data_IF_879782302382
#
_entry.id   IF_879782302382
#
_cell.length_a   1.000
_cell.length_b   1.000
_cell.length_c   1.000
_cell.angle_alpha   90.00
_cell.angle_beta   90.00
_cell.angle_gamma   90.00
#
_symmetry.space_group_name_H-M   'P 1'
#
loop_
_entity.id
_entity.type
_entity.pdbx_description
1 polymer ?
#
# COMPACT_ATOMS: atom_id res chain seq x y z
N UNK A 1 12.24 -11.07 7.57
CA UNK A 1 12.25 -9.44 7.03
C UNK A 1 11.10 -9.04 6.20
N UNK A 2 10.73 -8.40 6.85
CA UNK A 2 8.92 -7.54 6.20
C UNK A 2 9.19 -6.99 5.19
N UNK A 3 8.42 -7.19 4.09
CA UNK A 3 8.07 -6.52 2.57
C UNK A 3 6.73 -6.04 2.67
N UNK A 4 6.95 -4.32 2.86
CA UNK A 4 6.20 -3.32 2.72
C UNK A 4 5.57 -2.83 1.57
N UNK A 5 4.60 -3.18 0.66
CA UNK A 5 4.42 -2.54 -0.85
C UNK A 5 2.93 -1.54 -0.30
N UNK A 6 3.35 -0.46 -0.94
CA UNK A 6 2.23 0.46 -1.12
C UNK A 6 1.96 0.50 -2.92
N UNK A 7 1.06 0.60 -3.09
CA UNK A 7 0.33 0.50 -4.42
C UNK A 7 0.07 1.80 -5.19
N UNK A 8 0.11 2.18 -6.30
CA UNK A 8 -0.28 3.29 -7.09
C UNK A 8 0.48 3.29 -8.48
N UNK A 9 0.30 4.37 -9.53
CA UNK A 9 0.37 4.04 -11.16
C UNK A 9 1.79 5.70 -10.94
N UNK A 10 3.04 5.41 -11.26
CA UNK A 10 3.70 6.08 -11.68
C UNK A 10 3.71 7.33 -12.64
N UNK A 11 4.51 8.15 -12.09
CA UNK A 11 3.66 9.71 -13.20
C UNK A 11 3.17 10.49 -12.46
N UNK A 12 3.64 12.25 -13.10
CA UNK A 12 2.86 13.10 -12.57
C UNK A 12 1.58 13.62 -12.27
N UNK A 13 0.71 12.69 -13.32
CA UNK A 13 -0.41 12.95 -13.81
C UNK A 13 -1.51 11.90 -12.61
N UNK A 14 -0.75 10.94 -11.55
CA UNK A 14 -0.77 10.57 -11.02
C UNK A 14 -0.79 10.29 -9.51
N UNK A 15 0.04 11.42 -9.33
CA UNK A 15 0.12 11.90 -7.99
C UNK A 15 -0.53 11.98 -6.89
N UNK A 16 -1.60 12.52 -7.17
CA UNK A 16 -2.60 12.80 -5.93
C UNK A 16 -4.20 12.01 -6.25
N UNK A 17 -3.64 11.05 -6.82
CA UNK A 17 -5.38 9.90 -7.19
C UNK A 17 -5.63 9.38 -6.16
N UNK A 18 -6.75 9.01 -6.20
CA UNK A 18 -7.13 8.28 -5.13
C UNK A 18 -6.49 6.35 -5.20
N UNK A 19 -6.49 6.20 -6.19
CA UNK A 19 -5.81 5.21 -6.56
C UNK A 19 -4.33 4.74 -5.95
N UNK A 20 -3.67 6.57 -5.58
CA UNK A 20 -1.97 6.36 -5.11
C UNK A 20 -1.81 6.36 -3.37
N UNK A 21 -3.28 6.03 -2.89
CA UNK A 21 -3.01 6.41 -1.74
C UNK A 21 -1.79 5.52 -0.98
N UNK A 22 -1.46 4.43 -1.42
CA UNK A 22 -0.55 3.27 -1.08
C UNK A 22 0.44 3.92 -1.04
N UNK A 23 1.03 4.73 -2.56
CA UNK A 23 2.28 5.28 -2.72
C UNK A 23 2.49 6.60 -1.27
N UNK A 24 1.23 7.50 -1.57
CA UNK A 24 1.35 8.37 -0.18
C UNK A 24 1.94 7.80 1.20
N UNK A 25 1.28 6.81 1.32
CA UNK A 25 1.38 6.25 2.92
C UNK A 25 3.11 6.07 3.20
N UNK A 26 3.87 5.09 1.93
CA UNK A 26 5.00 4.64 1.90
C UNK A 26 6.11 5.99 2.31
N UNK A 27 5.65 6.56 1.15
CA UNK A 27 5.96 8.27 0.91
C UNK A 27 6.25 8.86 2.43
N UNK A 28 5.48 8.93 3.23
CA UNK A 28 5.05 9.56 4.51
C UNK A 28 5.86 8.59 5.76
N UNK A 29 5.82 7.60 5.21
CA UNK A 29 6.78 6.41 6.32
C UNK A 29 8.10 7.24 5.66
N UNK A 30 8.84 7.31 4.43
CA UNK A 30 10.00 7.57 4.15
C UNK A 30 10.37 8.55 4.79
N UNK A 31 9.68 9.88 4.78
CA UNK A 31 10.01 11.03 5.12
C UNK A 31 10.01 11.31 6.51
N UNK A 32 9.31 10.32 7.37
CA UNK A 32 9.33 10.22 8.67
C UNK A 32 10.68 9.93 9.25
N UNK A 33 10.85 8.63 8.55
CA UNK A 33 11.82 7.40 8.86
C UNK A 33 13.12 7.94 8.42
N UNK A 34 13.17 9.22 7.85
CA UNK A 34 14.59 9.42 7.33
C UNK A 34 15.21 8.24 6.02
N UNK A 35 14.45 7.93 4.98
CA UNK A 35 15.01 7.14 4.22
C UNK A 35 14.57 7.39 2.93
N UNK A 36 15.36 6.73 1.70
CA UNK A 36 14.98 7.39 0.40
C UNK A 36 14.92 6.17 -0.26
N UNK A 37 14.35 5.97 -1.52
CA UNK A 37 13.57 5.33 -2.50
C UNK A 37 13.96 5.21 -3.69
N UNK A 38 14.86 4.06 -4.02
CA UNK A 38 15.95 4.28 -5.15
C UNK A 38 14.81 3.24 -6.39
N UNK A 39 15.50 3.68 -7.72
CA UNK A 39 14.52 3.17 -8.88
C UNK A 39 15.66 1.87 -8.88
N UNK A 40 14.90 0.50 -8.71
CA UNK A 40 15.35 -0.68 -9.35
C UNK A 40 15.01 -1.28 -10.52
N UNK A 41 15.54 -1.03 -11.53
CA UNK A 41 14.75 -1.26 -12.75
C UNK A 41 14.35 -2.81 -13.26
N UNK A 42 15.84 -3.95 -12.90
CA UNK A 42 15.22 -5.02 -12.80
C UNK A 42 14.50 -5.41 -11.86
N UNK A 43 14.04 -4.78 -10.75
CA UNK A 43 12.42 -5.65 -9.62
C UNK A 43 11.38 -4.88 -10.14
N UNK A 44 11.57 -3.44 -11.12
CA UNK A 44 10.51 -3.35 -11.58
C UNK A 44 9.72 -2.01 -10.70
N UNK A 45 10.18 -1.65 -9.32
CA UNK A 45 9.93 -0.50 -8.51
C UNK A 45 10.87 0.48 -8.44
N UNK A 46 10.49 1.51 -7.67
CA UNK A 46 11.09 1.91 -6.33
C UNK A 46 11.26 1.23 -5.29
N UNK A 47 12.37 1.39 -4.50
CA UNK A 47 12.75 0.36 -3.17
C UNK A 47 13.76 0.83 -2.27
N UNK A 48 13.31 0.90 -1.23
CA UNK A 48 14.14 1.14 -0.05
C UNK A 48 14.43 0.14 1.22
N UNK A 49 15.84 -0.28 1.20
CA UNK A 49 15.70 -0.69 2.85
C UNK A 49 16.40 -0.34 3.69
N UNK A 50 15.52 -0.62 4.62
CA UNK A 50 15.91 0.46 6.15
C UNK A 50 15.32 -0.77 7.49
N UNK A 51 15.61 -0.02 8.60
CA UNK A 51 14.95 -0.35 9.48
C UNK A 51 13.98 0.28 10.42
N UNK A 52 12.97 -0.52 10.76
CA UNK A 52 11.91 -0.26 11.99
C UNK A 52 11.42 -0.69 12.95
N UNK A 53 11.83 0.04 14.45
CA UNK A 53 11.84 -0.56 15.33
C UNK A 53 13.30 -1.53 15.69
N UNK A 54 14.09 -1.04 14.64
CA UNK A 54 15.27 -2.25 14.83
C UNK A 54 15.54 -2.98 14.09
N UNK A 55 14.22 -3.73 13.21
CA UNK A 55 13.97 -4.50 12.19
C UNK A 55 14.54 -4.23 11.10
N UNK A 56 15.19 -5.08 10.14
CA UNK A 56 14.80 -4.55 8.89
C UNK A 56 13.76 -4.89 8.05
N UNK A 57 13.37 -4.25 7.49
CA UNK A 57 12.24 -3.98 6.32
C UNK A 57 12.83 -3.30 5.18
N UNK A 58 11.93 -4.22 3.58
CA UNK A 58 12.18 -3.09 2.77
C UNK A 58 10.96 -2.73 2.07
N UNK A 59 11.18 -1.54 1.68
CA UNK A 59 9.37 -0.91 1.22
C UNK A 59 9.93 -0.62 -0.37
N UNK A 60 8.78 -0.60 -0.68
CA UNK A 60 8.59 -0.78 -2.29
C UNK A 60 7.73 0.02 -2.92
N UNK A 61 7.91 0.85 -4.45
CA UNK A 61 6.52 1.54 -4.72
C UNK A 61 6.70 0.92 -5.99
N UNK A 62 5.64 0.14 -6.43
CA UNK A 62 6.13 -0.77 -7.79
C UNK A 62 5.84 0.03 -8.88
N UNK A 63 6.63 0.23 -9.92
CA UNK A 63 6.36 0.97 -11.29
C UNK A 63 5.94 0.22 -12.59
N UNK A 64 4.95 -0.83 -12.46
CA UNK A 64 4.83 -1.70 -13.45
C UNK A 64 3.33 -1.19 -14.16
N UNK A 65 2.83 0.15 -13.59
CA UNK A 65 1.05 0.54 -12.97
C UNK A 65 0.46 -0.52 -12.35
N UNK A 66 -0.35 0.04 -11.92
CA UNK A 66 -1.60 -0.78 -10.96
C UNK A 66 -1.79 -2.29 -11.32
N UNK A 67 -2.21 -2.51 -12.22
CA UNK A 67 -2.58 -3.79 -12.95
C UNK A 67 -1.84 -4.92 -12.86
N UNK A 68 -0.47 -4.38 -12.89
CA UNK A 68 0.76 -5.33 -12.99
C UNK A 68 1.72 -5.33 -11.87
N UNK A 69 1.01 -5.03 -10.51
CA UNK A 69 1.77 -4.96 -9.37
C UNK A 69 2.80 -5.98 -8.80
N UNK A 70 1.82 -7.34 -9.19
CA UNK A 70 2.26 -8.85 -9.14
C UNK A 70 3.57 -8.96 -9.49
N UNK A 71 3.55 -8.19 -10.32
CA UNK A 71 5.40 -8.63 -11.31
C UNK A 71 6.28 -7.69 -10.24
N UNK A 72 6.31 -7.49 -10.24
CA UNK A 72 7.39 -6.47 -8.96
C UNK A 72 7.41 -6.71 -7.87
N UNK A 73 6.52 -7.18 -7.19
CA UNK A 73 6.38 -8.09 -5.99
C UNK A 73 7.14 -9.20 -6.10
N UNK A 74 6.53 -10.09 -7.44
CA UNK A 74 7.55 -11.49 -7.25
C UNK A 74 8.66 -11.42 -7.35
N UNK A 75 8.98 -10.41 -8.31
CA UNK A 75 10.69 -10.40 -8.47
C UNK A 75 11.24 -9.72 -7.04
N UNK A 76 11.19 -8.80 -6.40
CA UNK A 76 11.44 -8.71 -5.12
C UNK A 76 11.34 -9.75 -4.21
N UNK A 77 10.39 -10.17 -4.16
CA UNK A 77 10.50 -11.79 -3.51
C UNK A 77 11.60 -12.88 -3.65
N UNK A 78 11.50 -13.09 -5.04
CA UNK A 78 12.63 -13.93 -5.28
C UNK A 78 13.81 -13.47 -5.03
N UNK A 79 14.30 -12.20 -5.35
CA UNK A 79 15.30 -12.12 -5.09
C UNK A 79 15.95 -12.22 -3.61
N UNK A 80 15.17 -11.62 -2.57
CA UNK A 80 15.37 -10.70 -1.31
C UNK A 80 15.28 -12.90 -0.40
N UNK A 81 13.94 -13.60 -1.09
CA UNK A 81 13.84 -14.36 -0.70
C UNK A 81 13.20 -14.01 0.86
N UNK A 82 12.10 -13.51 0.44
CA UNK A 82 11.19 -13.29 1.32
C UNK A 82 9.56 -13.94 0.70
N UNK A 83 8.98 -14.20 1.87
CA UNK A 83 8.01 -15.34 1.64
C UNK A 83 6.74 -14.42 1.76
N UNK A 84 5.58 -15.24 1.09
CA UNK A 84 4.01 -14.61 1.04
C UNK A 84 3.86 -13.72 2.12
N UNK A 85 3.90 -14.60 3.58
CA UNK A 85 3.59 -14.58 5.17
C UNK A 85 4.13 -12.76 5.37
N UNK A 86 5.66 -12.80 4.97
CA UNK A 86 5.57 -11.56 5.21
C UNK A 86 5.51 -9.86 4.45
N UNK A 87 4.63 -10.14 3.57
CA UNK A 87 4.19 -9.16 2.74
C UNK A 87 3.20 -8.39 3.54
N UNK A 88 3.40 -7.00 3.73
CA UNK A 88 1.90 -6.48 3.79
C UNK A 88 1.55 -5.14 2.70
N UNK A 89 0.67 -5.14 1.91
CA UNK A 89 0.22 -4.37 0.87
C UNK A 89 -0.66 -3.10 1.90
N UNK A 90 -0.22 -1.98 1.10
CA UNK A 90 -1.45 -0.62 1.10
C UNK A 90 -1.75 -0.26 -0.10
N UNK A 91 -3.41 -0.22 0.07
CA UNK A 91 -4.37 0.33 -1.00
C UNK A 91 -5.16 0.97 -0.75
N UNK A 92 -5.56 1.44 -1.42
CA UNK A 92 -6.75 2.35 -1.86
C UNK A 92 -8.49 1.21 -1.69
N UNK A 93 -9.45 1.58 -0.55
CA UNK A 93 -10.99 0.55 -0.85
C UNK A 93 -11.73 1.43 -1.25
N UNK A 94 -12.65 0.87 -1.93
CA UNK A 94 -13.73 2.25 -1.96
C UNK A 94 -14.90 1.79 -0.97
N UNK A 95 -15.11 0.93 -0.62
CA UNK A 95 -15.98 0.75 0.71
C UNK A 95 -15.46 0.81 2.00
N UNK A 96 -14.49 1.70 2.17
CA UNK A 96 -14.76 2.51 3.43
C UNK A 96 -14.22 3.91 3.23
N UNK A 97 -14.98 4.32 3.99
CA UNK A 97 -14.52 5.89 3.76
C UNK A 97 -13.10 6.35 4.19
N UNK A 98 -13.39 7.83 3.31
CA UNK A 98 -12.07 8.28 4.08
C UNK A 98 -11.74 8.99 5.10
N UNK A 99 -10.27 8.61 5.85
CA UNK A 99 -10.43 8.61 7.26
C UNK A 99 -10.53 7.53 8.20
N UNK A 100 -10.77 6.43 7.43
CA UNK A 100 -10.94 5.21 7.71
C UNK A 100 -10.01 4.33 7.48
N UNK A 101 -9.69 2.95 7.93
CA UNK A 101 -8.51 1.94 7.59
C UNK A 101 -8.62 0.94 7.89
N UNK A 102 -7.92 -0.54 7.59
CA UNK A 102 -8.57 -1.85 7.95
C UNK A 102 -7.16 -2.78 7.47
N UNK A 103 -7.15 -3.07 8.52
CA UNK A 103 -5.96 -4.50 8.74
C UNK A 103 -6.98 -6.12 8.09
N UNK A 104 -6.36 -6.94 7.27
CA UNK A 104 -6.39 -7.99 7.28
C UNK A 104 -5.23 -9.08 6.54
N UNK A 105 -5.41 -10.54 7.35
CA UNK A 105 -4.52 -11.37 7.01
C UNK A 105 -4.79 -12.20 5.79
N UNK A 106 -5.72 -11.65 5.46
CA UNK A 106 -6.35 -12.66 3.78
C UNK A 106 -7.55 -11.87 3.15
N UNK A 107 -7.49 -12.12 2.13
CA UNK A 107 -9.24 -12.05 1.21
C UNK A 107 -9.08 -11.67 -0.43
N UNK A 108 -10.19 -11.91 -1.04
CA UNK A 108 -10.49 -11.40 -2.08
C UNK A 108 -9.83 -10.42 -2.60
N UNK A 109 -9.79 -10.26 -3.75
CA UNK A 109 -9.09 -8.63 -4.59
C UNK A 109 -10.18 -7.75 -4.32
N UNK A 110 -11.50 -7.97 -4.13
CA UNK A 110 -12.34 -6.60 -4.11
C UNK A 110 -12.59 -6.28 -5.23
N UNK A 111 -12.29 -6.38 -6.38
CA UNK A 111 -12.45 -5.68 -7.41
C UNK A 111 -11.03 -5.06 -8.00
N UNK A 112 -10.23 -4.76 -7.08
CA UNK A 112 -9.23 -4.21 -6.84
C UNK A 112 -7.91 -4.52 -7.89
N UNK A 113 -7.38 -4.26 -8.88
CA UNK A 113 -6.50 -4.71 -10.29
C UNK A 113 -5.48 -4.91 -9.67
N UNK A 114 -4.56 -3.93 -8.45
CA UNK A 114 -3.41 -4.39 -7.87
C UNK A 114 -3.43 -5.70 -7.30
N UNK A 115 -4.00 -5.90 -5.96
CA UNK A 115 -4.61 -6.64 -5.90
C UNK A 115 -4.63 -8.36 -6.41
N UNK A 116 -5.65 -7.83 -7.82
CA UNK A 116 -5.76 -9.18 -8.39
C UNK A 116 -4.46 -9.57 -8.76
N UNK A 117 -3.71 -8.89 -9.25
CA UNK A 117 -2.56 -9.16 -9.89
C UNK A 117 -1.43 -10.02 -9.38
N UNK A 118 -1.47 -9.14 -7.57
CA UNK A 118 -0.67 -9.80 -6.72
C UNK A 118 -0.81 -11.22 -6.32
N UNK A 119 -2.08 -11.51 -6.12
CA UNK A 119 -2.50 -13.08 -5.75
C UNK A 119 -2.15 -14.05 -7.04
N UNK A 120 -2.42 -13.24 -8.25
CA UNK A 120 -1.86 -13.97 -9.10
C UNK A 120 -0.46 -14.36 -9.49
N UNK A 121 0.80 -13.50 -8.82
CA UNK A 121 1.98 -13.47 -9.07
C UNK A 121 2.51 -14.44 -7.78
N UNK A 122 1.87 -13.92 -7.10
CA UNK A 122 2.84 -14.42 -5.91
C UNK A 122 2.41 -15.97 -5.12
N UNK A 123 1.44 -16.37 -5.80
CA UNK A 123 0.90 -17.73 -5.56
C UNK A 123 -0.77 -17.90 -4.52
N UNK A 124 -1.16 -16.52 -3.96
CA UNK A 124 -2.70 -16.94 -3.21
C UNK A 124 -2.66 -15.68 -2.63
N UNK A 125 -3.48 -15.84 -1.93
CA UNK A 125 -3.85 -14.81 -1.08
C UNK A 125 -3.86 -14.05 0.28
N UNK A 126 -2.89 -15.23 1.10
CA UNK A 126 -2.73 -14.96 2.34
C UNK A 126 -1.55 -14.31 2.68
N UNK A 127 -1.57 -12.90 2.21
CA UNK A 127 -1.02 -11.63 3.04
C UNK A 127 -1.59 -10.83 3.43
N UNK A 128 -1.19 -9.98 4.68
CA UNK A 128 -1.66 -9.01 5.39
C UNK A 128 -1.30 -7.70 4.40
N UNK A 129 -2.81 -6.91 4.76
CA UNK A 129 -3.18 -5.76 3.91
C UNK A 129 -3.67 -4.31 4.91
N UNK A 130 -3.10 -3.56 4.59
CA UNK A 130 -3.35 -2.29 4.99
C UNK A 130 -4.68 -1.71 3.73
N UNK A 131 -6.21 -1.59 4.11
CA UNK A 131 -7.17 -0.95 3.18
C UNK A 131 -6.99 1.04 4.03
N UNK A 132 -6.82 1.67 2.83
CA UNK A 132 -7.02 2.91 3.12
C UNK A 132 -8.43 3.33 2.49
N UNK A 133 -9.04 3.72 3.35
CA UNK A 133 -10.62 4.32 2.63
C UNK A 133 -10.31 5.39 2.29
N UNK A 134 -11.35 5.64 0.70
CA UNK A 134 -11.15 6.42 -0.05
C UNK A 134 -12.84 6.60 -0.78
N UNK A 135 -13.75 5.90 -0.14
CA UNK A 135 -14.98 6.15 -0.37
C UNK A 135 -15.77 7.09 0.59
N UNK A 136 -16.74 8.05 -0.01
CA UNK A 136 -18.11 6.83 -0.17
C UNK A 136 -17.60 7.11 -2.40
N UNK A 137 -17.95 5.67 -2.64
CA UNK A 137 -18.56 6.07 -4.39
C UNK A 137 -19.69 6.86 -5.14
N UNK A 138 -19.76 7.73 -5.99
CA UNK A 138 -19.94 8.57 -5.98
C UNK A 138 -20.82 7.45 -7.63
N UNK A 139 -21.87 7.70 -7.55
CA UNK A 139 -22.48 7.03 -9.11
C UNK A 139 -21.76 7.15 -9.71
N UNK A 140 -20.60 6.51 -10.48
CA UNK A 140 -19.35 6.67 -11.42
C UNK A 140 -18.93 5.22 -11.06
N UNK A 141 -18.52 4.72 -12.30
CA UNK A 141 -17.60 3.73 -12.55
C UNK A 141 -16.50 3.52 -11.74
N UNK A 142 -16.10 3.02 -10.85
CA UNK A 142 -15.06 2.48 -9.98
C UNK A 142 -13.92 2.56 -10.35
N UNK A 143 -13.36 2.46 -11.84
CA UNK A 143 -12.06 2.34 -12.30
C UNK A 143 -11.83 4.09 -13.03
N UNK A 144 -12.91 4.91 -12.78
CA UNK A 144 -13.10 6.33 -13.32
C UNK A 144 -12.49 6.93 -11.80
N UNK A 145 -13.51 6.77 -10.62
CA UNK A 145 -13.32 7.38 -9.67
C UNK A 145 -11.85 7.47 -8.52
N UNK A 146 -11.04 6.14 -9.07
CA UNK A 146 -10.21 5.55 -8.20
C UNK A 146 -8.83 6.47 -9.22
N UNK A 147 -9.16 6.79 -10.26
CA UNK A 147 -8.11 7.62 -11.07
C UNK A 147 -8.45 9.11 -11.04
N UNK A 148 -9.79 9.56 -10.39
CA UNK A 148 -9.88 11.48 -9.92
C UNK A 148 -8.58 11.41 -8.51
N UNK A 149 -8.29 12.56 -8.97
CA UNK A 149 -7.64 13.38 -7.70
C UNK A 149 -8.40 13.32 -6.53
N UNK A 150 -8.07 13.45 -5.48
CA UNK A 150 -9.05 13.65 -4.29
C UNK A 150 -9.17 15.05 -4.46
N UNK A 151 -10.30 15.54 -3.46
CA UNK A 151 -11.03 16.69 -3.82
C UNK A 151 -10.23 17.73 -2.60
N UNK A 152 -10.27 19.08 -3.32
CA UNK A 152 -9.74 19.81 -2.84
C UNK A 152 -10.16 20.02 -1.03
N UNK A 153 -11.32 19.72 -1.05
CA UNK A 153 -12.11 19.72 0.44
C UNK A 153 -11.44 18.53 1.20
N UNK A 154 -11.10 17.88 0.52
CA UNK A 154 -10.75 16.43 1.13
C UNK A 154 -9.37 16.11 1.62
N UNK A 155 -8.25 16.97 1.42
CA UNK A 155 -6.95 17.57 1.57
C UNK A 155 -6.48 17.14 2.73
N UNK A 156 -7.18 17.67 3.49
CA UNK A 156 -7.32 17.70 5.34
C UNK A 156 -7.39 16.52 6.08
N UNK A 157 -8.25 15.33 5.83
CA UNK A 157 -8.67 14.09 6.01
C UNK A 157 -8.13 13.41 5.41
N UNK A 158 -8.02 13.84 3.94
CA UNK A 158 -6.35 13.01 3.49
C UNK A 158 -4.94 12.53 4.41
N UNK A 159 -4.73 13.94 4.64
CA UNK A 159 -3.67 14.04 5.43
C UNK A 159 -3.52 13.36 6.94
N UNK A 160 -4.99 13.16 7.29
CA UNK A 160 -5.42 12.66 8.95
C UNK A 160 -5.20 11.63 8.51
N UNK A 161 -5.81 11.04 7.70
CA UNK A 161 -5.86 9.56 7.29
C UNK A 161 -4.43 9.08 6.85
N UNK A 162 -3.64 9.48 6.11
CA UNK A 162 -2.14 9.25 5.82
C UNK A 162 -1.13 8.89 7.22
N UNK A 163 -1.34 9.75 8.01
CA UNK A 163 -0.40 9.90 9.61
C UNK A 163 -1.33 8.75 10.00
N UNK A 164 -2.35 8.67 10.16
CA UNK A 164 -2.75 7.65 10.78
C UNK A 164 -2.68 6.34 10.26
N UNK A 165 -2.28 5.86 9.16
CA UNK A 165 -1.97 4.87 8.65
C UNK A 165 -0.48 4.75 8.66
N UNK A 166 0.76 5.76 8.88
CA UNK A 166 1.65 5.42 9.02
C UNK A 166 1.98 4.99 10.58
N UNK A 167 1.14 5.54 11.36
CA UNK A 167 1.46 5.51 12.98
C UNK A 167 0.93 3.57 12.63
N UNK A 168 -0.71 3.69 11.88
CA UNK A 168 -1.11 1.60 11.98
C UNK A 168 0.32 1.15 11.73
N UNK A 169 0.91 1.26 10.97
CA UNK A 169 1.92 -0.02 10.04
C UNK A 169 2.88 -0.01 11.25
N UNK A 170 3.63 1.18 11.75
CA UNK A 170 4.71 1.12 12.88
C UNK A 170 4.14 0.15 14.30
N UNK A 171 2.85 0.49 14.90
CA UNK A 171 2.10 -0.75 15.33
C UNK A 171 2.33 -1.91 14.70
N UNK A 172 1.72 -2.30 13.85
CA UNK A 172 1.75 -3.64 13.05
C UNK A 172 2.83 -4.25 13.03
N UNK A 173 4.64 -3.39 12.92
CA UNK A 173 6.10 -3.71 12.61
C UNK A 173 6.41 -3.95 13.94
N UNK A 174 5.66 -2.92 15.30
CA UNK A 174 6.12 -3.65 16.71
C UNK A 174 5.01 -4.73 17.48
N UNK A 175 3.81 -4.61 16.71
CA UNK A 175 3.15 -5.29 17.74
C UNK A 175 2.41 -6.27 16.91
N UNK A 176 2.73 -6.37 15.83
CA UNK A 176 1.80 -7.75 15.22
C UNK A 176 0.23 -7.09 15.05
N UNK A 177 0.03 -8.11 13.50
CA UNK A 177 -1.32 -7.62 13.29
C UNK A 177 -2.62 -7.78 14.02
N UNK A 178 -2.83 -8.38 14.80
CA UNK A 178 -4.23 -8.21 15.60
C UNK A 178 -4.12 -7.21 16.51
N UNK A 179 -2.94 -6.61 16.94
CA UNK A 179 -3.09 -5.72 17.99
C UNK A 179 -3.19 -4.23 17.19
N UNK A 180 -2.36 -4.17 16.28
CA UNK A 180 -3.08 -2.88 14.86
C UNK A 180 -4.77 -3.35 14.47
N UNK A 181 -5.10 -4.45 14.24
CA UNK A 181 -6.37 -4.70 14.24
C UNK A 181 -7.63 -4.32 14.87
N UNK A 182 -7.14 -4.41 16.22
CA UNK A 182 -7.78 -3.97 18.06
C UNK A 182 -7.59 -2.86 17.73
N UNK A 183 -6.84 -1.36 17.61
CA UNK A 183 -6.51 -0.36 17.72
C UNK A 183 -6.73 0.54 16.35
N UNK A 184 -6.95 0.00 15.18
CA UNK A 184 -7.19 1.04 14.39
C UNK A 184 -8.55 0.59 13.09
N UNK A 185 -8.46 -0.79 12.95
CA UNK A 185 -9.95 -1.63 12.29
C UNK A 185 -11.07 -0.35 12.93
#
# INVERSE_FOLDING_TARGET
MKLIVGLGNVGEKYLFTRHNVGFMVVDKLAYDNGFEFKEEKKLKCFLAKTRINGDEVLVIKPTTFMNLSGEAISLVMNYYKIEVKDIVVIYDDLSLELGKLRFRASGSDGGHNGIKSIIKHVGGKNFDRIKVGIGPQPPIPAEAFVLQNFAKDQMDDLKKSIIRTVESLECYMRDGLEKAQNRYN
#
